data_IF_436096036082
#
_entry.id   IF_436096036082
#
_cell.length_a   1.000
_cell.length_b   1.000
_cell.length_c   1.000
_cell.angle_alpha   90.00
_cell.angle_beta   90.00
_cell.angle_gamma   90.00
#
_symmetry.space_group_name_H-M   'P 1'
#
loop_
_entity.id
_entity.type
_entity.pdbx_description
1 polymer ?
#
# COMPACT_ATOMS: atom_id res chain seq x y z
N UNK A 1 9.78 5.91 -32.86
CA UNK A 1 10.22 7.37 -32.35
C UNK A 1 8.51 7.76 -31.98
N UNK A 2 7.74 6.81 -31.01
CA UNK A 2 7.00 7.54 -30.25
C UNK A 2 7.39 6.85 -29.19
N UNK A 3 8.12 5.94 -28.33
CA UNK A 3 8.83 5.43 -27.33
C UNK A 3 8.92 6.34 -26.24
N UNK A 4 9.66 7.99 -27.29
CA UNK A 4 10.22 8.87 -25.79
C UNK A 4 9.31 9.82 -25.29
N UNK A 5 7.93 9.94 -25.79
CA UNK A 5 6.93 10.85 -25.70
C UNK A 5 6.54 10.11 -24.35
N UNK A 6 6.75 9.09 -23.47
CA UNK A 6 6.48 8.27 -22.46
C UNK A 6 7.08 8.76 -21.35
N UNK A 7 8.47 8.07 -21.61
CA UNK A 7 9.18 8.99 -20.47
C UNK A 7 8.89 10.17 -19.75
N UNK A 8 8.75 11.42 -20.76
CA UNK A 8 8.47 12.53 -20.05
C UNK A 8 7.17 12.59 -19.41
N UNK A 9 5.89 11.60 -19.56
CA UNK A 9 4.76 11.66 -18.96
C UNK A 9 4.95 10.53 -17.61
N UNK A 10 5.75 9.78 -17.60
CA UNK A 10 5.98 8.96 -16.55
C UNK A 10 6.64 9.65 -15.45
N UNK A 11 7.59 10.19 -15.73
CA UNK A 11 8.50 11.59 -15.09
C UNK A 11 7.81 12.55 -14.43
N UNK A 12 6.29 13.22 -15.33
CA UNK A 12 5.43 13.84 -14.86
C UNK A 12 4.81 12.98 -13.49
N UNK A 13 3.83 12.42 -13.73
CA UNK A 13 3.48 11.63 -12.50
C UNK A 13 4.19 11.23 -11.57
N UNK A 14 5.99 10.75 -11.82
CA UNK A 14 6.65 10.64 -10.19
C UNK A 14 7.05 11.98 -9.65
N UNK A 15 7.01 13.02 -10.54
CA UNK A 15 7.83 14.52 -10.15
C UNK A 15 5.94 15.18 -9.14
N UNK A 16 5.42 14.67 -9.68
CA UNK A 16 3.90 15.07 -9.05
C UNK A 16 3.13 14.30 -7.66
N UNK A 17 4.05 13.17 -7.76
CA UNK A 17 3.97 12.54 -6.79
C UNK A 17 4.35 12.71 -5.66
N UNK A 18 6.30 12.90 -5.78
CA UNK A 18 7.03 13.32 -5.05
C UNK A 18 6.70 14.39 -4.22
N UNK A 19 5.98 15.90 -5.04
CA UNK A 19 5.79 16.60 -4.65
C UNK A 19 4.77 16.44 -3.92
N UNK A 20 3.71 16.02 -4.04
CA UNK A 20 2.03 15.75 -3.21
C UNK A 20 2.71 15.05 -1.78
N UNK A 21 4.02 14.18 -1.57
CA UNK A 21 4.23 13.52 -0.21
C UNK A 21 5.42 14.66 -0.31
N UNK A 22 6.44 15.47 -0.34
CA UNK A 22 7.02 16.73 0.16
C UNK A 22 6.29 17.66 1.04
N UNK A 23 5.01 17.87 0.14
CA UNK A 23 4.12 18.58 0.80
C UNK A 23 3.40 18.83 1.92
N UNK A 24 3.30 17.45 2.13
CA UNK A 24 2.32 16.75 3.32
C UNK A 24 3.07 16.47 4.49
N UNK A 25 4.49 15.84 4.05
CA UNK A 25 5.73 15.58 5.15
C UNK A 25 5.86 17.37 5.38
N UNK A 26 6.17 18.08 4.80
CA UNK A 26 6.52 19.67 5.34
C UNK A 26 5.74 20.44 6.37
N UNK A 27 4.21 19.92 5.57
CA UNK A 27 3.29 20.68 6.60
C UNK A 27 3.59 19.77 7.64
N UNK A 28 3.32 18.44 8.21
CA UNK A 28 3.90 17.11 8.98
C UNK A 28 4.83 17.92 10.65
N UNK A 29 5.49 18.05 9.11
CA UNK A 29 7.10 18.60 9.58
C UNK A 29 7.25 20.07 10.66
N UNK A 30 6.14 20.93 10.24
CA UNK A 30 6.52 22.36 11.02
C UNK A 30 5.16 22.33 12.11
N UNK A 31 4.42 21.28 12.33
CA UNK A 31 3.38 20.85 13.54
C UNK A 31 3.37 19.84 14.29
N UNK A 32 5.31 19.85 14.44
CA UNK A 32 5.10 18.45 15.32
C UNK A 32 4.26 17.78 16.59
N UNK A 33 3.64 18.84 17.11
CA UNK A 33 2.24 18.93 18.12
C UNK A 33 1.00 18.71 17.96
N UNK A 34 0.52 18.32 15.69
CA UNK A 34 -0.54 17.81 15.47
C UNK A 34 -0.05 16.42 15.16
N UNK A 35 0.12 15.44 16.08
CA UNK A 35 -0.41 14.09 16.41
C UNK A 35 -1.77 14.47 15.75
N UNK A 36 -2.63 14.08 14.62
CA UNK A 36 -4.04 14.01 13.91
C UNK A 36 -4.54 12.86 15.13
N UNK A 37 -4.69 13.30 16.35
CA UNK A 37 -6.05 12.86 16.81
C UNK A 37 -6.73 12.67 15.73
N UNK A 38 -7.06 11.93 14.45
CA UNK A 38 -8.06 11.73 13.59
C UNK A 38 -9.65 12.17 14.08
N UNK A 39 -9.51 13.55 14.25
CA UNK A 39 -10.41 14.09 15.01
C UNK A 39 -11.93 13.17 13.82
N UNK A 40 -12.24 12.46 14.80
CA UNK A 40 -13.34 11.20 14.58
C UNK A 40 -14.86 12.18 13.95
N UNK A 41 -14.81 12.82 12.74
CA UNK A 41 -16.12 12.85 11.73
C UNK A 41 -16.39 11.37 11.58
N UNK A 42 -17.46 10.54 12.69
CA UNK A 42 -17.47 9.55 12.37
C UNK A 42 -18.05 9.53 10.87
N UNK A 43 -17.59 8.72 9.62
CA UNK A 43 -17.40 8.39 8.48
C UNK A 43 -18.16 7.21 9.00
N UNK A 44 -19.64 7.38 8.29
CA UNK A 44 -20.51 5.82 8.61
C UNK A 44 -19.58 5.14 7.94
N UNK A 45 -19.56 3.83 8.22
CA UNK A 45 -18.98 2.58 7.84
C UNK A 45 -19.01 2.06 6.71
N UNK A 46 -20.85 2.48 6.13
CA UNK A 46 -20.87 2.52 4.84
C UNK A 46 -20.21 3.55 3.41
N UNK A 47 -19.68 4.60 4.05
CA UNK A 47 -19.35 5.39 3.05
C UNK A 47 -18.03 5.43 2.93
N UNK A 48 -17.39 4.90 3.91
CA UNK A 48 -15.93 4.22 3.67
C UNK A 48 -15.74 3.00 2.94
N UNK A 49 -16.67 1.80 3.24
CA UNK A 49 -16.85 0.92 2.22
C UNK A 49 -17.26 1.04 1.01
N UNK A 50 -18.23 1.87 0.44
CA UNK A 50 -18.38 2.42 -0.47
C UNK A 50 -17.15 3.11 -1.34
N UNK A 51 -16.41 4.33 -0.84
CA UNK A 51 -14.78 4.68 -0.99
C UNK A 51 -14.01 3.49 -1.77
N UNK A 52 -13.74 2.39 -0.71
CA UNK A 52 -12.80 1.61 -1.15
C UNK A 52 -13.89 0.99 -2.36
N UNK A 53 -14.66 0.58 -2.21
CA UNK A 53 -15.57 -0.23 -3.35
C UNK A 53 -14.96 0.75 -4.87
N UNK A 54 -15.26 1.70 -5.04
CA UNK A 54 -15.38 2.79 -5.69
C UNK A 54 -14.05 2.88 -6.16
N UNK A 55 -12.69 2.68 -4.78
CA UNK A 55 -11.50 3.00 -5.58
C UNK A 55 -10.95 1.53 -6.09
N UNK A 56 -11.76 0.68 -5.65
CA UNK A 56 -11.14 -0.80 -5.57
C UNK A 56 -11.82 -1.05 -7.50
N UNK A 57 -13.16 -1.18 -7.78
CA UNK A 57 -12.86 -0.80 -9.27
C UNK A 57 -12.96 0.15 -10.00
N UNK A 58 -12.81 1.19 -9.88
CA UNK A 58 -11.65 2.08 -10.38
C UNK A 58 -9.97 2.09 -10.75
N UNK A 59 -9.87 0.67 -10.21
CA UNK A 59 -8.22 0.69 -10.24
C UNK A 59 -8.02 -0.79 -11.06
N UNK A 60 -7.43 -0.30 -12.36
CA UNK A 60 -7.25 -1.49 -13.89
C UNK A 60 -6.91 -2.28 -13.38
N UNK A 61 -5.97 -2.11 -12.73
CA UNK A 61 -4.79 -3.66 -11.77
C UNK A 61 -5.41 -5.07 -10.88
N UNK A 62 -6.34 -4.19 -10.46
CA UNK A 62 -7.36 -5.27 -9.77
C UNK A 62 -8.37 -5.88 -10.48
N UNK A 63 -9.20 -4.84 -11.66
CA UNK A 63 -10.02 -5.51 -12.69
C UNK A 63 -9.06 -6.53 -12.91
N UNK A 64 -7.66 -6.71 -13.68
CA UNK A 64 -7.23 -7.28 -14.81
C UNK A 64 -6.62 -8.47 -13.99
N UNK A 65 -6.47 -8.63 -12.65
CA UNK A 65 -5.93 -9.58 -11.80
C UNK A 65 -7.67 -10.52 -11.59
N UNK A 66 -8.71 -9.76 -11.33
CA UNK A 66 -9.99 -10.63 -11.25
C UNK A 66 -10.13 -11.32 -12.53
N UNK A 67 -10.56 -10.58 -13.40
CA UNK A 67 -10.54 -11.00 -15.09
C UNK A 67 -9.61 -12.49 -15.34
N UNK A 68 -8.46 -12.29 -14.49
CA UNK A 68 -7.37 -13.29 -15.06
C UNK A 68 -7.66 -14.69 -14.09
N UNK A 69 -7.99 -14.08 -12.98
CA UNK A 69 -8.13 -15.34 -11.65
C UNK A 69 -9.44 -16.03 -11.61
N UNK A 70 -10.87 -15.02 -11.67
CA UNK A 70 -11.85 -15.62 -11.15
C UNK A 70 -12.65 -16.82 -12.46
N UNK A 71 -12.31 -16.58 -13.56
CA UNK A 71 -12.80 -17.19 -15.28
C UNK A 71 -12.45 -18.75 -14.33
N UNK A 72 -11.17 -19.00 -14.07
CA UNK A 72 -10.41 -20.28 -13.86
C UNK A 72 -11.13 -21.26 -12.52
N UNK A 73 -11.96 -20.19 -11.61
CA UNK A 73 -12.73 -20.86 -10.52
C UNK A 73 -14.20 -21.03 -10.75
N UNK A 74 -14.54 -20.74 -12.05
CA UNK A 74 -16.12 -20.52 -12.37
C UNK A 74 -16.57 -21.65 -13.48
N UNK A 75 -17.26 -22.45 -13.28
CA UNK A 75 -17.98 -23.17 -14.05
C UNK A 75 -19.44 -22.13 -15.12
N UNK A 76 -19.00 -22.22 -15.88
CA UNK A 76 -19.81 -21.31 -16.90
C UNK A 76 -21.33 -21.78 -17.59
N UNK A 77 -21.32 -23.59 -16.98
CA UNK A 77 -22.43 -24.21 -17.10
C UNK A 77 -23.48 -24.09 -16.36
N UNK A 78 -23.33 -23.11 -15.13
CA UNK A 78 -24.18 -22.92 -14.18
C UNK A 78 -24.44 -21.56 -13.96
N UNK A 79 -25.10 -21.28 -12.92
CA UNK A 79 -25.72 -20.17 -12.67
C UNK A 79 -24.34 -19.13 -12.09
N UNK A 80 -24.22 -18.09 -12.83
CA UNK A 80 -22.54 -17.62 -12.50
C UNK A 80 -22.71 -16.39 -11.70
N UNK A 81 -23.55 -15.72 -10.87
CA UNK A 81 -23.35 -15.39 -9.89
C UNK A 81 -23.65 -15.72 -8.59
N UNK A 82 -24.38 -16.68 -8.03
CA UNK A 82 -23.69 -17.09 -6.71
C UNK A 82 -22.46 -17.41 -6.90
N UNK A 83 -21.38 -17.99 -7.93
CA UNK A 83 -20.07 -18.76 -7.41
C UNK A 83 -19.75 -17.17 -7.46
N UNK A 84 -19.69 -16.32 -8.09
CA UNK A 84 -19.22 -15.04 -8.06
C UNK A 84 -19.21 -14.42 -6.75
N UNK A 85 -20.62 -14.42 -5.98
CA UNK A 85 -21.14 -13.50 -5.20
C UNK A 85 -19.93 -14.68 -3.81
N UNK A 86 -19.60 -16.04 -4.10
CA UNK A 86 -19.03 -16.77 -3.43
C UNK A 86 -17.58 -16.50 -3.33
N UNK A 87 -17.02 -16.54 -5.01
CA UNK A 87 -15.77 -16.21 -5.11
C UNK A 87 -15.40 -14.49 -4.02
N UNK A 88 -15.82 -13.82 -4.68
CA UNK A 88 -16.00 -12.52 -3.80
C UNK A 88 -15.46 -12.37 -2.12
N UNK A 89 -16.93 -13.16 -1.34
CA UNK A 89 -16.89 -13.61 -0.42
C UNK A 89 -15.71 -14.15 0.54
N UNK A 90 -15.33 -14.57 -0.12
CA UNK A 90 -13.55 -16.15 -0.25
C UNK A 90 -12.56 -14.66 0.42
N UNK A 91 -12.67 -13.79 -1.09
CA UNK A 91 -11.74 -12.77 -1.01
C UNK A 91 -11.46 -11.84 -0.26
N UNK A 92 -12.41 -11.38 0.49
CA UNK A 92 -12.61 -10.26 1.58
C UNK A 92 -12.46 -11.15 2.78
N UNK A 93 -13.06 -12.08 3.00
CA UNK A 93 -12.44 -12.78 4.13
C UNK A 93 -10.62 -13.01 4.15
N UNK A 94 -10.56 -13.65 3.15
CA UNK A 94 -9.19 -13.67 2.95
C UNK A 94 -8.61 -11.97 3.57
N UNK A 95 -8.83 -11.52 2.82
CA UNK A 95 -8.38 -10.14 2.78
C UNK A 95 -8.09 -9.63 4.25
N UNK A 96 -9.32 -9.52 4.73
CA UNK A 96 -9.67 -9.32 6.37
C UNK A 96 -8.59 -10.19 7.44
N UNK A 97 -8.42 -11.28 6.87
CA UNK A 97 -7.55 -12.11 7.60
C UNK A 97 -5.99 -11.68 7.52
N UNK A 98 -6.00 -11.55 6.47
CA UNK A 98 -4.29 -10.76 5.87
C UNK A 98 -4.05 -9.67 6.63
N UNK A 99 -4.97 -8.66 6.58
CA UNK A 99 -5.10 -7.22 7.13
C UNK A 99 -5.00 -7.36 9.23
N UNK A 100 -5.95 -8.44 9.40
CA UNK A 100 -5.86 -8.72 10.93
C UNK A 100 -4.69 -9.21 11.08
N UNK A 101 -3.96 -10.26 10.58
CA UNK A 101 -2.82 -10.87 10.68
C UNK A 101 -1.61 -9.61 11.04
N UNK A 102 -1.37 -8.76 9.79
CA UNK A 102 -0.70 -7.41 9.75
C UNK A 102 -0.75 -6.65 10.42
N UNK A 103 -2.40 -6.11 11.00
CA UNK A 103 -2.55 -5.70 11.93
C UNK A 103 -1.89 -5.96 13.53
N UNK A 104 -2.53 -7.25 14.24
CA UNK A 104 -2.06 -7.81 14.70
C UNK A 104 -0.32 -8.26 14.95
N UNK A 105 0.67 -8.53 13.91
CA UNK A 105 1.70 -8.29 14.01
C UNK A 105 2.90 -7.05 14.16
N UNK A 106 1.73 -5.46 13.32
CA UNK A 106 2.36 -4.65 13.93
C UNK A 106 1.92 -3.86 15.27
N UNK A 107 1.07 -4.54 15.78
CA UNK A 107 0.69 -4.49 17.37
C UNK A 107 2.05 -4.95 17.88
N UNK A 108 2.15 -6.28 17.92
CA UNK A 108 3.44 -6.70 18.69
C UNK A 108 5.01 -6.21 18.29
N UNK A 109 5.08 -5.88 16.82
CA UNK A 109 6.42 -4.85 16.48
C UNK A 109 6.41 -3.59 17.07
N UNK A 110 5.49 -2.88 17.16
CA UNK A 110 4.96 -1.38 17.72
C UNK A 110 5.27 -1.75 19.10
N UNK A 111 4.91 -2.56 19.71
CA UNK A 111 5.13 -3.19 21.57
C UNK A 111 6.82 -2.89 21.49
N UNK A 112 7.21 -3.66 20.60
CA UNK A 112 8.85 -4.06 20.46
C UNK A 112 9.53 -2.73 20.10
N UNK A 113 9.05 -1.72 19.14
CA UNK A 113 9.17 -0.59 18.86
C UNK A 113 9.40 0.35 20.04
N UNK A 114 8.27 0.33 20.89
CA UNK A 114 7.99 1.25 22.48
C UNK A 114 9.44 0.78 23.47
N UNK A 115 9.93 -0.34 22.89
CA UNK A 115 11.48 -0.31 24.05
C UNK A 115 12.21 0.26 23.30
N UNK A 116 13.33 1.21 23.37
CA UNK A 116 14.32 1.50 23.43
C UNK A 116 15.59 0.75 22.87
N UNK A 117 15.41 -0.36 23.31
CA UNK A 117 16.54 -1.36 22.56
C UNK A 117 16.27 -2.25 21.10
N UNK A 118 14.55 -2.46 20.99
CA UNK A 118 13.60 -2.45 19.70
C UNK A 118 14.22 -1.19 18.51
N UNK A 119 14.29 0.00 18.96
CA UNK A 119 14.65 0.94 18.22
C UNK A 119 16.21 1.30 16.96
N UNK A 120 16.57 0.78 18.59
CA UNK A 120 18.37 1.06 18.24
C UNK A 120 18.29 -0.13 17.51
N UNK A 121 18.13 -1.39 18.00
CA UNK A 121 18.39 -2.38 16.85
C UNK A 121 18.13 -2.43 15.14
N UNK A 122 16.75 -1.88 15.09
CA UNK A 122 15.97 -1.43 14.09
C UNK A 122 17.14 -0.20 12.98
N UNK A 123 16.92 1.00 14.06
CA UNK A 123 18.13 1.87 13.35
C UNK A 123 19.64 0.89 12.82
N UNK A 124 20.44 0.52 13.55
CA UNK A 124 21.43 -0.36 13.19
C UNK A 124 21.10 -1.05 12.29
N UNK A 125 20.15 -1.83 12.42
CA UNK A 125 20.30 -2.75 10.95
C UNK A 125 19.30 -1.91 9.76
N UNK A 126 18.38 -0.56 9.94
CA UNK A 126 18.43 0.50 8.42
C UNK A 126 19.74 0.93 8.26
N UNK A 127 20.86 1.52 9.10
CA UNK A 127 22.00 2.27 9.31
C UNK A 127 22.48 1.09 7.89
N UNK A 128 22.93 -0.06 8.87
CA UNK A 128 23.53 -1.22 7.98
C UNK A 128 23.78 -1.62 6.53
N UNK A 129 21.61 -1.62 6.39
CA UNK A 129 21.72 -1.73 4.96
C UNK A 129 21.61 -1.09 4.00
N UNK A 130 21.19 0.53 4.88
CA UNK A 130 21.35 1.89 3.43
C UNK A 130 22.97 2.17 3.31
N UNK A 131 24.00 1.66 4.24
CA UNK A 131 25.57 1.57 4.05
C UNK A 131 25.68 0.58 3.27
N UNK A 132 25.14 -0.21 3.30
CA UNK A 132 26.02 -1.76 2.36
C UNK A 132 25.17 -1.32 1.00
N UNK A 133 23.96 -0.61 0.59
CA UNK A 133 23.64 -0.46 -0.62
C UNK A 133 24.05 0.95 -0.84
N UNK A 134 24.50 1.87 -0.19
CA UNK A 134 25.90 2.77 -0.50
C UNK A 134 26.61 2.52 -1.34
N UNK A 135 27.32 1.30 -0.43
CA UNK A 135 28.69 0.44 -1.24
C UNK A 135 28.71 0.42 -2.45
N UNK A 136 27.55 -0.66 -2.33
CA UNK A 136 27.50 -1.07 -3.50
C UNK A 136 26.94 -0.05 -4.93
N UNK A 137 25.74 0.91 -4.47
CA UNK A 137 25.90 1.78 -5.21
C UNK A 137 27.29 2.50 -6.04
N UNK A 138 28.25 2.91 -4.87
CA UNK A 138 29.02 3.49 -5.01
C UNK A 138 30.03 2.57 -5.70
N UNK A 139 30.40 1.31 -5.76
CA UNK A 139 31.09 0.68 -6.45
C UNK A 139 30.83 -0.12 -8.03
N UNK A 140 29.23 0.12 -8.28
CA UNK A 140 28.32 -0.20 -9.32
C UNK A 140 28.50 1.46 -10.16
N UNK A 141 29.03 2.34 -9.85
CA UNK A 141 29.36 3.69 -10.27
C UNK A 141 30.73 3.47 -10.92
N UNK A 142 31.60 2.95 -10.31
CA UNK A 142 33.01 3.06 -10.93
C UNK A 142 33.62 1.78 -11.79
N UNK A 143 32.58 1.35 -12.13
CA UNK A 143 32.78 0.80 -13.44
C UNK A 143 31.48 1.09 -14.71
#
# INVERSE_FOLDING_TARGET
MVLQTSELLFYGIKIVARLSVLSRLAVVARDPGTQDTVAGASVGTLRLARQEFLVAAGNPKAILIFTAFLPQFVDPARAITPQFALLGALFLMLEWIAIGAYAYMGLHMRRWFAQPRGKRLFNRCCAGLLSAAASVLLMARRT
#
